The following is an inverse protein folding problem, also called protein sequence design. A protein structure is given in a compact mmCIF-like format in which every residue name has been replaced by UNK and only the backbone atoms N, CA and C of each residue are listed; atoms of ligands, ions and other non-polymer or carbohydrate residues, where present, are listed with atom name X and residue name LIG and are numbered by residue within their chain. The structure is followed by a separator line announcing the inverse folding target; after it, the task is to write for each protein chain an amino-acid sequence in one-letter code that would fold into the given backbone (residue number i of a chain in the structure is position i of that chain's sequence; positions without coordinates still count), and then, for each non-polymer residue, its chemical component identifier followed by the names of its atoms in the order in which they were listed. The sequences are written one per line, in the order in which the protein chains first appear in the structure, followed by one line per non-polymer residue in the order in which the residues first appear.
data_IF_528961296381
#
_entry.id   IF_528961296381
#
_cell.length_a   1.000
_cell.length_b   1.000
_cell.length_c   1.000
_cell.angle_alpha   90.00
_cell.angle_beta   90.00
_cell.angle_gamma   90.00
#
_symmetry.space_group_name_H-M   'P 1'
#
loop_
_entity.id
_entity.type
_entity.pdbx_description
1 polymer ?
#
# COMPACT_ATOMS: atom_id res chain seq x y z
N UNK A 1 53.98 58.30 16.61
CA UNK A 1 52.35 57.87 17.30
C UNK A 1 51.71 57.47 15.70
N UNK A 2 51.66 55.83 16.02
CA UNK A 2 50.94 54.96 14.92
C UNK A 2 49.88 54.36 15.03
N UNK A 3 48.39 54.75 14.66
CA UNK A 3 47.46 54.28 14.83
C UNK A 3 46.96 53.09 13.86
N UNK A 4 46.84 51.96 14.71
CA UNK A 4 46.84 50.69 14.04
C UNK A 4 45.25 50.26 13.72
N UNK A 5 44.56 50.61 12.95
CA UNK A 5 43.04 50.41 12.53
C UNK A 5 42.81 48.69 12.22
N UNK A 6 42.12 48.27 13.49
CA UNK A 6 41.56 46.97 13.22
C UNK A 6 40.78 47.14 12.30
N UNK A 7 40.73 45.91 11.19
CA UNK A 7 39.25 45.98 10.27
C UNK A 7 38.96 44.77 10.81
N UNK A 8 37.61 44.24 11.19
CA UNK A 8 36.60 43.39 11.28
C UNK A 8 36.20 43.31 10.29
N UNK A 9 36.97 41.75 9.94
CA UNK A 9 36.09 41.19 8.73
C UNK A 9 34.43 40.51 9.31
N UNK A 10 33.58 40.82 8.70
CA UNK A 10 32.21 39.89 9.17
C UNK A 10 32.18 39.07 8.09
N UNK A 11 32.64 38.16 8.44
CA UNK A 11 32.62 36.61 7.41
C UNK A 11 30.88 36.23 7.30
N UNK A 12 30.13 37.27 6.11
CA UNK A 12 29.14 36.58 5.57
C UNK A 12 29.39 34.66 5.47
N UNK A 13 28.96 34.20 6.48
CA UNK A 13 28.58 32.83 6.12
C UNK A 13 27.02 32.78 5.25
N UNK A 14 27.05 33.15 4.07
CA UNK A 14 26.15 32.68 3.14
C UNK A 14 25.93 30.79 3.19
N UNK A 15 24.52 30.82 4.42
CA UNK A 15 23.96 29.02 4.31
C UNK A 15 23.40 28.76 2.81
N UNK A 16 23.92 28.33 2.07
CA UNK A 16 23.65 27.64 0.63
C UNK A 16 22.39 27.40 1.15
N UNK A 17 20.91 27.54 0.77
CA UNK A 17 20.08 26.80 0.86
C UNK A 17 20.06 26.14 0.45
N UNK A 18 19.90 24.57 0.62
CA UNK A 18 19.65 23.71 0.23
C UNK A 18 18.82 23.31 -0.64
N UNK A 19 18.17 22.96 -2.11
CA UNK A 19 17.57 23.01 -2.47
C UNK A 19 16.64 21.61 -2.00
N UNK A 20 15.48 21.71 -1.84
CA UNK A 20 14.64 20.20 -1.13
C UNK A 20 14.69 19.22 -2.39
N UNK A 21 15.40 18.11 -2.33
CA UNK A 21 15.30 16.73 -3.41
C UNK A 21 13.66 16.23 -3.44
N UNK A 22 13.32 16.32 -4.72
CA UNK A 22 12.18 15.93 -4.90
C UNK A 22 12.05 14.34 -4.48
N UNK A 23 10.85 13.90 -4.37
CA UNK A 23 10.40 12.43 -3.97
C UNK A 23 8.81 12.17 -4.29
N UNK A 24 8.69 11.11 -5.32
CA UNK A 24 7.42 10.59 -5.45
C UNK A 24 6.93 9.65 -4.85
N UNK A 25 5.68 9.59 -4.16
CA UNK A 25 5.28 8.68 -2.99
C UNK A 25 4.27 8.45 -4.15
N UNK A 26 3.93 6.63 -4.22
CA UNK A 26 3.03 6.14 -4.52
C UNK A 26 2.56 4.97 -3.45
N UNK A 27 1.26 5.64 -3.29
CA UNK A 27 -0.17 5.56 -2.28
C UNK A 27 -0.30 3.94 -2.81
N UNK A 28 -0.61 2.59 -1.93
CA UNK A 28 -1.10 1.58 -2.28
C UNK A 28 -2.71 1.51 -2.65
N UNK A 29 -3.20 2.68 -2.69
CA UNK A 29 -5.04 2.34 -2.53
C UNK A 29 -5.28 4.06 -2.64
N UNK A 30 -6.74 4.66 -2.82
CA UNK A 30 -6.71 5.61 -3.14
C UNK A 30 -6.99 6.35 -1.67
N UNK A 31 -6.79 7.62 -1.73
CA UNK A 31 -6.73 8.64 -0.77
C UNK A 31 -7.70 8.06 0.14
N UNK A 32 -7.42 7.64 1.44
CA UNK A 32 -8.46 7.03 2.52
C UNK A 32 -7.77 7.69 3.67
N UNK A 33 -8.54 7.03 4.98
CA UNK A 33 -8.03 7.98 6.33
C UNK A 33 -6.31 6.64 6.39
N UNK A 34 -6.30 5.46 6.14
CA UNK A 34 -4.82 5.26 6.53
C UNK A 34 -3.63 5.54 5.90
N UNK A 35 -3.81 7.12 4.95
CA UNK A 35 -2.88 7.06 4.28
C UNK A 35 -2.72 9.06 4.62
N UNK A 36 -3.50 9.23 5.91
CA UNK A 36 -3.77 10.69 6.40
C UNK A 36 -2.66 11.03 6.87
N UNK A 37 -1.24 10.27 7.58
CA UNK A 37 -0.41 10.93 7.88
C UNK A 37 0.83 11.05 6.96
N UNK A 38 0.94 10.75 5.66
CA UNK A 38 1.40 11.14 4.88
C UNK A 38 1.07 12.41 4.13
N UNK A 39 -0.30 12.68 4.15
CA UNK A 39 -0.80 13.65 3.66
C UNK A 39 -0.55 14.82 5.01
N UNK A 40 -0.56 14.79 5.80
CA UNK A 40 -0.40 15.62 7.14
C UNK A 40 0.83 15.92 7.41
N UNK A 41 1.85 14.73 7.04
CA UNK A 41 3.16 15.49 7.20
C UNK A 41 3.69 16.63 6.34
N UNK A 42 3.07 16.43 4.92
CA UNK A 42 3.02 17.09 3.66
C UNK A 42 2.69 18.77 4.31
N UNK A 43 0.93 18.71 4.59
CA UNK A 43 0.61 19.90 4.78
C UNK A 43 0.92 20.47 6.25
N UNK A 44 1.80 20.34 7.25
CA UNK A 44 2.87 20.49 7.70
C UNK A 44 4.05 20.80 7.91
N UNK A 45 4.22 20.72 6.56
CA UNK A 45 5.61 20.78 6.32
C UNK A 45 7.08 19.99 7.11
N UNK A 46 6.31 18.77 7.24
CA UNK A 46 7.56 18.06 7.89
C UNK A 46 8.46 17.18 6.95
N UNK A 47 8.15 17.10 5.50
CA UNK A 47 8.96 16.52 4.50
C UNK A 47 10.16 17.48 4.24
N UNK A 48 9.34 18.93 4.12
CA UNK A 48 10.19 20.24 3.53
C UNK A 48 11.44 20.39 4.98
N UNK A 49 10.86 20.35 5.86
CA UNK A 49 11.56 19.90 7.82
C UNK A 49 12.92 19.19 7.50
N UNK A 50 12.88 18.45 6.28
CA UNK A 50 13.59 17.59 6.15
C UNK A 50 14.14 17.17 4.77
N UNK A 51 14.17 18.48 4.07
CA UNK A 51 14.86 18.96 2.48
C UNK A 51 14.08 17.49 1.42
N UNK A 52 12.73 17.36 1.69
CA UNK A 52 11.96 16.62 0.73
C UNK A 52 11.15 17.63 0.26
N UNK A 53 11.09 17.59 -0.85
CA UNK A 53 9.35 17.98 -1.65
C UNK A 53 8.68 17.03 -2.17
N UNK A 54 7.91 16.51 -1.59
CA UNK A 54 7.31 15.33 -1.61
C UNK A 54 6.10 15.59 -2.71
N UNK A 55 5.82 14.75 -3.56
CA UNK A 55 4.48 14.06 -4.49
C UNK A 55 4.07 12.87 -4.21
N UNK A 56 2.65 13.03 -3.71
CA UNK A 56 1.83 12.11 -2.99
C UNK A 56 1.04 11.70 -4.50
N UNK A 57 1.10 10.31 -4.98
CA UNK A 57 0.54 9.53 -6.03
C UNK A 57 -1.02 8.68 -5.51
N UNK A 58 -1.96 8.77 -5.40
CA UNK A 58 -2.65 8.12 -5.24
C UNK A 58 -2.88 7.01 -5.60
N UNK A 59 -3.02 5.73 -5.03
CA UNK A 59 -3.07 3.96 -5.54
C UNK A 59 -4.86 3.62 -6.12
N UNK A 60 -4.89 2.48 -6.33
CA UNK A 60 -6.22 2.25 -6.60
C UNK A 60 -6.47 0.74 -7.11
N UNK A 61 -7.29 0.08 -7.04
CA UNK A 61 -7.51 -1.16 -7.58
C UNK A 61 -6.91 -1.89 -8.54
N UNK A 62 -6.25 -0.83 -9.62
CA UNK A 62 -6.01 -1.25 -10.85
C UNK A 62 -4.31 -0.96 -11.04
N UNK A 63 -3.65 -0.57 -9.75
CA UNK A 63 -2.44 0.43 -9.99
C UNK A 63 -1.30 -1.03 -9.07
N UNK A 64 -0.49 -1.06 -9.51
CA UNK A 64 0.28 -2.16 -8.51
C UNK A 64 1.35 -1.36 -8.29
N UNK A 65 1.47 -0.83 -6.99
CA UNK A 65 2.93 0.27 -6.81
C UNK A 65 4.09 -0.65 -7.09
N UNK A 66 4.71 -1.40 -6.88
CA UNK A 66 5.68 -2.28 -7.71
C UNK A 66 6.13 -1.91 -8.82
N UNK A 67 5.22 -2.12 -9.72
CA UNK A 67 5.35 -1.67 -11.18
C UNK A 67 5.58 -0.32 -11.52
N UNK A 68 4.56 0.69 -10.75
CA UNK A 68 5.09 2.31 -11.00
C UNK A 68 6.47 2.63 -10.90
N UNK A 69 6.42 2.14 -9.48
CA UNK A 69 7.96 2.51 -8.78
C UNK A 69 9.18 1.60 -9.59
N UNK A 70 9.46 0.48 -10.06
CA UNK A 70 10.41 -0.14 -11.27
C UNK A 70 10.38 0.88 -12.31
N UNK A 71 9.43 1.05 -12.74
CA UNK A 71 9.05 1.92 -14.01
C UNK A 71 9.46 3.32 -13.60
N UNK A 72 10.28 3.74 -12.90
CA UNK A 72 10.45 4.77 -12.64
C UNK A 72 9.29 6.02 -12.65
N UNK A 73 8.00 5.68 -12.29
CA UNK A 73 7.02 6.54 -12.24
C UNK A 73 6.66 7.13 -10.45
N UNK A 74 7.82 6.51 -9.75
CA UNK A 74 7.58 6.53 -8.28
C UNK A 74 8.98 5.97 -7.60
N UNK A 75 9.76 7.03 -6.67
CA UNK A 75 10.84 6.76 -6.09
C UNK A 75 10.76 5.31 -4.70
N UNK A 76 9.75 5.82 -3.77
CA UNK A 76 8.92 5.04 -2.86
C UNK A 76 7.64 4.62 -3.03
N UNK A 77 7.11 3.53 -2.40
CA UNK A 77 5.82 3.33 -2.90
C UNK A 77 5.04 2.72 -0.92
N UNK A 78 4.24 2.47 -1.10
CA UNK A 78 3.28 1.83 0.28
C UNK A 78 2.73 0.50 -0.41
N UNK A 79 3.20 -0.52 -0.33
CA UNK A 79 2.55 -1.53 -0.62
C UNK A 79 2.64 -2.52 0.74
N UNK A 80 1.82 -3.74 0.55
CA UNK A 80 1.78 -4.97 1.42
C UNK A 80 2.65 -5.93 1.06
N UNK A 81 3.40 -6.32 2.49
CA UNK A 81 4.27 -6.78 2.85
C UNK A 81 4.42 -8.36 1.64
N UNK A 82 3.16 -8.92 1.62
CA UNK A 82 3.53 -10.50 0.44
C UNK A 82 3.41 -9.90 -0.96
N UNK A 83 3.08 -8.58 -1.66
CA UNK A 83 3.27 -8.31 -2.62
C UNK A 83 4.75 -7.61 -3.12
N UNK A 84 5.19 -7.26 -2.38
CA UNK A 84 6.56 -6.82 -1.81
C UNK A 84 7.54 -7.82 -1.92
N UNK A 85 7.16 -8.64 -1.09
CA UNK A 85 8.47 -10.27 -0.85
C UNK A 85 8.26 -11.09 -2.60
N UNK A 86 6.81 -11.41 -2.75
CA UNK A 86 6.55 -11.58 -4.55
C UNK A 86 7.45 -10.86 -5.88
N UNK A 87 7.20 -10.09 -5.47
CA UNK A 87 7.92 -8.56 -6.23
C UNK A 87 9.77 -9.17 -5.92
N UNK A 88 10.10 -9.21 -5.05
CA UNK A 88 11.53 -9.09 -4.66
C UNK A 88 12.15 -10.81 -5.02
N UNK A 89 11.02 -11.88 -4.57
CA UNK A 89 11.42 -13.25 -5.47
C UNK A 89 11.64 -13.34 -6.52
N UNK A 90 11.13 -12.84 -7.64
CA UNK A 90 10.95 -12.39 -8.71
C UNK A 90 12.58 -11.47 -9.51
N UNK A 91 13.16 -10.59 -8.30
CA UNK A 91 14.15 -10.08 -8.50
C UNK A 91 14.03 -8.75 -8.42
N UNK A 92 12.86 -8.32 -8.16
CA UNK A 92 12.37 -6.71 -7.98
C UNK A 92 13.80 -6.17 -7.09
N UNK A 93 14.65 -5.10 -7.63
CA UNK A 93 15.83 -4.59 -6.26
C UNK A 93 14.86 -3.39 -5.61
N UNK A 94 13.84 -3.67 -4.70
CA UNK A 94 13.22 -2.86 -3.92
C UNK A 94 13.29 -3.46 -2.27
N UNK A 95 14.10 -2.66 -1.65
CA UNK A 95 14.24 -2.66 -0.14
C UNK A 95 12.97 -1.75 0.93
N UNK A 96 12.72 -2.56 2.07
CA UNK A 96 11.95 -2.08 3.29
C UNK A 96 12.03 -1.10 3.93
N UNK A 97 12.27 0.32 3.63
CA UNK A 97 12.88 1.00 4.56
C UNK A 97 11.67 1.72 5.90
N UNK A 98 10.67 1.32 5.78
CA UNK A 98 9.46 1.76 7.10
C UNK A 98 8.37 0.82 7.46
N UNK A 99 7.96 0.23 7.95
CA UNK A 99 6.45 -0.88 8.57
C UNK A 99 5.98 0.59 9.44
N UNK A 100 4.68 0.95 8.77
CA UNK A 100 3.96 2.12 9.60
C UNK A 100 2.62 1.05 10.19
N UNK A 101 2.44 0.12 10.00
CA UNK A 101 1.40 -0.87 10.10
C UNK A 101 2.41 -2.02 10.71
N UNK A 102 1.58 -2.38 11.74
CA UNK A 102 2.29 -3.69 13.03
C UNK A 102 1.34 -5.16 12.23
N UNK A 103 0.50 -4.73 11.61
CA UNK A 103 -0.55 -6.05 11.22
C UNK A 103 -1.50 -5.37 9.92
N UNK A 104 -1.97 -6.09 9.22
CA UNK A 104 -2.67 -5.88 7.98
C UNK A 104 -4.03 -6.31 8.56
N UNK A 105 -4.80 -4.92 7.95
CA UNK A 105 -6.45 -5.31 8.30
C UNK A 105 -7.27 -5.97 7.02
N UNK A 106 -6.79 -6.72 6.78
CA UNK A 106 -7.33 -7.48 5.51
C UNK A 106 -8.57 -8.42 6.01
N UNK A 107 -9.49 -8.42 5.83
CA UNK A 107 -10.89 -9.38 6.17
C UNK A 107 -11.32 -10.46 5.50
N UNK A 108 -11.64 -11.76 5.62
CA UNK A 108 -12.75 -12.07 4.41
C UNK A 108 -14.09 -12.29 5.55
N UNK A 109 -14.98 -11.15 4.75
CA UNK A 109 -16.94 -10.75 5.17
C UNK A 109 -17.34 -11.83 4.23
N UNK A 110 -17.94 -12.52 4.92
CA UNK A 110 -19.18 -13.12 4.19
C UNK A 110 -20.69 -12.63 4.65
N UNK A 111 -21.42 -13.40 3.96
CA UNK A 111 -23.15 -12.91 4.70
C UNK A 111 -23.81 -13.96 4.93
N UNK A 112 -23.99 -13.75 5.93
CA UNK A 112 -24.71 -14.72 7.02
C UNK A 112 -25.79 -15.74 6.61
N UNK A 113 -26.07 -15.40 5.72
CA UNK A 113 -27.13 -16.36 5.04
C UNK A 113 -26.72 -17.81 4.02
N UNK A 114 -25.45 -16.95 3.68
CA UNK A 114 -24.75 -18.04 2.74
C UNK A 114 -24.17 -19.23 3.25
N UNK A 115 -24.25 -18.83 5.09
CA UNK A 115 -24.21 -20.08 6.17
C UNK A 115 -22.54 -20.52 6.46
N UNK A 116 -22.16 -19.60 5.83
CA UNK A 116 -20.30 -19.49 5.95
C UNK A 116 -19.91 -19.24 7.49
N UNK A 117 -19.11 -20.13 8.54
CA UNK A 117 -18.98 -19.25 9.64
C UNK A 117 -17.64 -19.83 9.99
N UNK A 118 -17.33 -21.45 9.36
CA UNK A 118 -15.40 -21.12 9.25
C UNK A 118 -14.89 -21.53 8.44
N UNK A 119 -13.76 -21.74 7.90
CA UNK A 119 -12.83 -21.78 6.65
C UNK A 119 -13.19 -23.01 6.01
N UNK A 120 -13.55 -24.07 7.01
CA UNK A 120 -14.44 -25.45 6.50
C UNK A 120 -15.40 -25.77 5.85
N UNK A 121 -16.48 -24.19 5.20
CA UNK A 121 -17.06 -23.97 4.66
C UNK A 121 -17.06 -23.31 3.42
N UNK A 122 -15.87 -23.18 3.24
CA UNK A 122 -15.37 -22.06 2.04
C UNK A 122 -15.25 -23.19 0.29
N UNK A 123 -14.99 -24.54 0.50
CA UNK A 123 -15.17 -25.19 -0.56
C UNK A 123 -16.56 -25.37 -1.06
N UNK A 124 -16.36 -24.81 -3.09
CA UNK A 124 -17.75 -24.70 -3.41
C UNK A 124 -18.23 -23.32 -4.14
N UNK A 125 -17.60 -22.42 -2.45
CA UNK A 125 -18.24 -21.25 -2.85
C UNK A 125 -16.75 -19.95 -3.55
N UNK A 126 -17.67 -18.78 -4.12
CA UNK A 126 -17.07 -17.75 -4.73
C UNK A 126 -16.39 -16.62 -3.68
N UNK A 127 -14.81 -16.31 -3.94
CA UNK A 127 -14.36 -15.30 -3.00
C UNK A 127 -13.81 -14.37 -3.52
N UNK A 128 -14.21 -13.38 -3.55
CA UNK A 128 -14.08 -11.90 -4.12
C UNK A 128 -12.70 -11.18 -3.63
N UNK A 129 -11.69 -10.60 -4.27
CA UNK A 129 -10.99 -9.89 -3.80
C UNK A 129 -10.40 -8.70 -4.80
N UNK A 130 -9.72 -8.13 -4.07
CA UNK A 130 -8.91 -7.01 -5.33
C UNK A 130 -7.58 -7.99 -5.54
N UNK A 131 -7.00 -7.74 -6.93
CA UNK A 131 -5.81 -8.45 -8.00
C UNK A 131 -4.65 -7.31 -7.60
N UNK A 132 -3.83 -7.26 -8.30
CA UNK A 132 -2.46 -6.72 -8.29
C UNK A 132 -1.92 -6.82 -6.40
N UNK A 133 -1.72 -7.94 -5.96
CA UNK A 133 -0.80 -7.94 -4.94
C UNK A 133 -1.62 -8.40 -4.16
N UNK A 134 -3.08 -8.05 -4.05
CA UNK A 134 -4.29 -7.77 -2.54
C UNK A 134 -4.87 -9.35 -2.59
N UNK A 135 -4.49 -10.01 -3.65
CA UNK A 135 -5.55 -11.50 -3.32
C UNK A 135 -4.29 -12.23 -2.72
N UNK A 136 -2.64 -11.96 -2.75
CA UNK A 136 -1.80 -12.78 -2.38
C UNK A 136 -2.06 -13.27 -1.14
N UNK A 137 -2.67 -12.72 -0.07
CA UNK A 137 -2.61 -13.33 1.39
C UNK A 137 -4.01 -14.27 1.32
N UNK A 138 -5.19 -13.78 0.36
CA UNK A 138 -6.46 -15.11 0.66
C UNK A 138 -6.12 -16.57 -0.37
N UNK A 139 -5.08 -16.20 -1.12
CA UNK A 139 -5.07 -17.18 -2.06
C UNK A 139 -3.69 -18.17 -1.35
N UNK A 140 -2.74 -17.57 -0.79
CA UNK A 140 -1.51 -18.25 0.34
C UNK A 140 -2.81 -18.53 1.59
N UNK A 141 -3.49 -18.23 2.18
CA UNK A 141 -4.41 -19.31 2.60
C UNK A 141 -5.28 -20.21 2.14
N UNK A 142 -5.92 -20.21 1.31
CA UNK A 142 -6.86 -21.35 0.69
C UNK A 142 -5.22 -22.31 0.16
N UNK A 143 -4.47 -21.82 0.03
CA UNK A 143 -3.28 -22.99 -0.01
C UNK A 143 -3.07 -23.45 1.09
N UNK A 144 -2.73 -23.32 2.07
CA UNK A 144 -2.81 -23.62 3.28
C UNK A 144 -3.61 -24.10 3.93
N UNK A 145 -5.03 -24.50 3.83
CA UNK A 145 -6.30 -25.00 3.59
C UNK A 145 -6.33 -26.27 2.73
N UNK A 146 -5.35 -26.34 1.66
CA UNK A 146 -5.56 -27.08 0.75
C UNK A 146 -6.63 -27.07 -0.30
N UNK A 147 -6.90 -25.98 -0.25
CA UNK A 147 -7.99 -25.55 -0.97
C UNK A 147 -7.44 -25.15 -2.41
N UNK A 148 -7.86 -25.87 -4.05
CA UNK A 148 -7.26 -25.45 -5.12
C UNK A 148 -8.81 -24.18 -4.82
N UNK A 149 -7.92 -22.58 -5.67
CA UNK A 149 -8.71 -21.82 -6.18
C UNK A 149 -9.02 -21.31 -7.86
N UNK A 150 -9.31 -22.30 -8.07
CA UNK A 150 -9.65 -22.72 -9.56
C UNK A 150 -11.01 -23.04 -10.09
N UNK A 151 -11.60 -23.32 -8.79
CA UNK A 151 -13.47 -23.87 -9.02
C UNK A 151 -13.76 -25.00 -8.87
N UNK A 152 -12.32 -26.03 -9.17
CA UNK A 152 -12.49 -27.27 -9.05
C UNK A 152 -12.44 -27.87 -8.14
N UNK A 153 -13.18 -29.16 -7.77
CA UNK A 153 -13.65 -29.82 -6.80
C UNK A 153 -13.11 -29.91 -5.22
N UNK A 154 -13.91 -29.64 -4.37
CA UNK A 154 -13.07 -29.55 -3.02
C UNK A 154 -12.40 -27.86 -3.26
N UNK A 155 -12.42 -27.12 -3.89
CA UNK A 155 -11.68 -25.63 -3.74
C UNK A 155 -12.94 -24.36 -3.49
N UNK A 156 -12.60 -23.34 -4.05
CA UNK A 156 -12.85 -22.17 -4.32
C UNK A 156 -12.61 -21.30 -5.46
N UNK A 157 -13.90 -20.50 -5.77
CA UNK A 157 -13.41 -19.91 -7.10
C UNK A 157 -13.12 -18.21 -6.26
N UNK A 158 -11.60 -17.81 -6.83
CA UNK A 158 -11.54 -16.74 -6.81
C UNK A 158 -11.91 -16.12 -7.83
N UNK A 159 -12.36 -14.71 -7.36
CA UNK A 159 -13.10 -13.51 -8.44
C UNK A 159 -12.80 -12.20 -8.14
N UNK A 160 -12.38 -11.60 -9.46
CA UNK A 160 -11.76 -10.15 -9.06
C UNK A 160 -12.89 -9.11 -8.35
N UNK A 161 -13.32 -8.72 -7.73
CA UNK A 161 -13.59 -7.47 -7.48
C UNK A 161 -13.44 -6.26 -7.67
N UNK A 162 -14.28 -5.10 -7.64
CA UNK A 162 -13.58 -3.82 -7.34
C UNK A 162 -13.36 -2.86 -6.10
N UNK A 163 -13.76 -1.79 -6.15
CA UNK A 163 -13.53 -0.75 -5.22
C UNK A 163 -14.66 -0.81 -4.30
N UNK A 164 -15.82 -1.56 -4.79
CA UNK A 164 -16.91 -1.55 -3.31
C UNK A 164 -17.46 -2.94 -3.22
N UNK A 165 -18.04 -3.44 -2.34
CA UNK A 165 -18.80 -4.48 -2.00
C UNK A 165 -19.88 -4.71 -3.00
N UNK A 166 -20.19 -4.02 -3.83
CA UNK A 166 -21.51 -4.35 -4.65
C UNK A 166 -21.70 -6.05 -5.11
N UNK A 167 -20.58 -6.24 -5.28
CA UNK A 167 -20.55 -8.24 -5.93
C UNK A 167 -20.95 -9.11 -4.87
N UNK A 168 -20.46 -8.26 -3.32
CA UNK A 168 -20.97 -9.38 -1.98
C UNK A 168 -22.81 -9.18 -1.89
N UNK A 169 -23.25 -7.69 -1.68
CA UNK A 169 -24.27 -7.53 -1.52
C UNK A 169 -25.23 -8.21 -2.74
N UNK A 170 -24.71 -8.24 -4.13
CA UNK A 170 -25.65 -8.52 -5.40
C UNK A 170 -25.74 -10.24 -5.24
N UNK A 171 -25.09 -10.65 -4.15
CA UNK A 171 -24.72 -12.12 -4.19
C UNK A 171 -23.62 -12.39 -5.26
N UNK A 172 -22.77 -12.19 -5.79
CA UNK A 172 -22.18 -12.46 -6.91
C UNK A 172 -21.24 -13.31 -6.46
N UNK A 173 -20.78 -12.95 -5.21
CA UNK A 173 -19.83 -13.76 -4.17
C UNK A 173 -20.24 -13.92 -2.91
N UNK A 174 -19.67 -15.01 -2.40
CA UNK A 174 -20.34 -15.52 -0.94
C UNK A 174 -19.51 -14.66 -0.12
N UNK A 175 -18.27 -14.52 -0.28
CA UNK A 175 -17.39 -13.69 0.63
C UNK A 175 -16.53 -12.75 -0.11
N UNK A 176 -16.48 -11.41 0.55
CA UNK A 176 -15.74 -10.40 -0.04
C UNK A 176 -14.25 -10.34 0.96
N UNK A 177 -13.07 -10.28 0.36
CA UNK A 177 -11.99 -8.90 0.81
C UNK A 177 -12.52 -7.74 1.70
N UNK A 178 -12.41 -7.65 2.76
CA UNK A 178 -12.51 -6.33 3.37
C UNK A 178 -11.75 -5.49 4.34
N UNK A 179 -11.61 -4.16 4.34
CA UNK A 179 -10.82 -3.54 5.58
C UNK A 179 -11.59 -2.72 6.56
N UNK A 180 -11.25 -3.21 7.49
CA UNK A 180 -12.07 -1.93 8.36
C UNK A 180 -11.74 -0.42 8.54
N UNK A 181 -11.50 0.17 7.56
CA UNK A 181 -11.03 1.03 7.03
C UNK A 181 -11.64 1.96 5.42
N UNK A 182 -12.25 0.66 4.25
CA UNK A 182 -12.58 1.05 3.51
C UNK A 182 -14.25 0.92 3.40
N UNK A 183 -14.79 0.50 4.55
CA UNK A 183 -16.42 0.12 4.46
C UNK A 183 -17.08 0.61 5.40
#
# INVERSE_FOLDING_TARGET
LTKIAAGAALGLWGGVAQAADDLTLQLKWVTQAQFAGYYVAKDKGFYEEEGLDVTIKPGGPDIAPVQVLLGGGADVMVDWLPSALAAREKGAPIVNIAQPFAKSGLMLTCLKEHGIESPEDFPGNTLGTWFFGNEIPLMSWMGKLGYPTDGSDGGVTIQKINFNVDPLLQKQVECATTTPYNE
#
